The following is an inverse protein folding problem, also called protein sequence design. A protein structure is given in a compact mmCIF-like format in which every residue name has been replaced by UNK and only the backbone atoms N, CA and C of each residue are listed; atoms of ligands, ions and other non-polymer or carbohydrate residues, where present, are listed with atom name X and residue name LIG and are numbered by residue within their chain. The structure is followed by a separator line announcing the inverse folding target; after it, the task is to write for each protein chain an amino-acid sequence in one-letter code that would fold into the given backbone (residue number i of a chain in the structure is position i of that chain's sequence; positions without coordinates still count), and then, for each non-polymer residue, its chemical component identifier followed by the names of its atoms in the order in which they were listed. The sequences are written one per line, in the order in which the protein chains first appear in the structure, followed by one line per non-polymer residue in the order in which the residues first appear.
data_IF_008057146533
#
_entry.id   IF_008057146533
#
_cell.length_a   1.000
_cell.length_b   1.000
_cell.length_c   1.000
_cell.angle_alpha   90.00
_cell.angle_beta   90.00
_cell.angle_gamma   90.00
#
_symmetry.space_group_name_H-M   'P 1'
#
loop_
_entity.id
_entity.type
_entity.pdbx_description
1 polymer ?
#
# COMPACT_ATOMS: atom_id res chain seq x y z
N UNK A 1 -3.96 -23.09 26.26
CA UNK A 1 -4.29 -22.05 24.70
C UNK A 1 -4.74 -23.08 23.63
N UNK A 2 -4.21 -23.81 23.46
CA UNK A 2 -4.72 -24.86 22.46
C UNK A 2 -6.00 -24.82 21.87
N UNK A 3 -7.06 -25.23 22.76
CA UNK A 3 -8.42 -24.68 22.63
C UNK A 3 -9.01 -23.74 22.19
N UNK A 4 -7.90 -22.56 22.26
CA UNK A 4 -8.81 -20.84 21.44
C UNK A 4 -8.64 -20.94 20.17
N UNK A 5 -9.81 -21.38 19.74
CA UNK A 5 -10.10 -21.12 18.27
C UNK A 5 -8.53 -19.42 17.83
N UNK A 6 -7.85 -19.48 17.11
CA UNK A 6 -7.37 -18.74 17.07
C UNK A 6 -7.63 -18.42 15.13
N UNK A 7 -7.49 -17.23 14.81
CA UNK A 7 -7.85 -17.16 13.01
C UNK A 7 -6.40 -16.07 12.37
N UNK A 8 -5.36 -16.23 12.01
CA UNK A 8 -4.26 -16.08 11.34
C UNK A 8 -3.99 -15.38 10.21
N UNK A 9 -3.76 -14.56 9.18
CA UNK A 9 -3.02 -15.15 8.07
C UNK A 9 -2.34 -15.26 8.02
N UNK A 10 -1.98 -15.30 6.84
CA UNK A 10 0.03 -16.05 6.26
C UNK A 10 -0.01 -15.51 4.81
N UNK A 11 1.30 -15.57 4.24
CA UNK A 11 1.76 -15.02 2.91
C UNK A 11 2.04 -16.21 1.97
N UNK A 12 1.15 -17.29 2.42
CA UNK A 12 1.54 -18.07 1.35
C UNK A 12 0.14 -18.42 0.32
N UNK A 13 -0.39 -17.38 0.11
CA UNK A 13 -1.79 -17.47 -0.85
C UNK A 13 -1.07 -16.14 -1.82
N UNK A 14 -0.86 -16.91 -3.31
CA UNK A 14 -0.11 -16.29 -3.92
C UNK A 14 -1.24 -16.12 -5.26
N UNK A 15 -2.85 -16.30 -5.01
CA UNK A 15 -3.47 -16.22 -5.93
C UNK A 15 -4.64 -15.08 -6.24
N UNK A 16 -4.35 -14.06 -5.05
CA UNK A 16 -4.84 -12.52 -4.63
C UNK A 16 -5.06 -12.01 -5.81
N UNK A 17 -5.54 -11.19 -6.60
CA UNK A 17 -5.49 -9.94 -7.39
C UNK A 17 -5.10 -8.95 -6.41
N UNK A 18 -4.25 -7.62 -6.64
CA UNK A 18 -3.58 -6.72 -6.31
C UNK A 18 -3.52 -5.55 -7.27
N UNK A 19 -4.26 -4.44 -6.68
CA UNK A 19 -3.71 -3.24 -7.68
C UNK A 19 -2.56 -2.10 -6.74
N UNK A 20 -1.64 -1.85 -7.29
CA UNK A 20 -0.84 -0.82 -6.53
C UNK A 20 -1.15 0.91 -7.20
N UNK A 21 -1.87 1.53 -6.45
CA UNK A 21 -1.85 2.82 -6.80
C UNK A 21 -0.98 3.44 -5.88
N UNK A 22 -0.17 3.97 -7.07
CA UNK A 22 0.78 4.79 -6.98
C UNK A 22 1.18 6.53 -7.46
N UNK A 23 1.15 6.89 -6.44
CA UNK A 23 1.59 8.49 -6.63
C UNK A 23 3.01 8.63 -7.57
N UNK A 24 2.60 9.84 -8.97
CA UNK A 24 3.45 9.93 -9.18
C UNK A 24 4.89 11.19 -8.93
N UNK A 25 4.58 12.07 -7.55
CA UNK A 25 5.45 13.00 -7.48
C UNK A 25 6.67 12.52 -6.26
N UNK A 26 7.55 12.40 -6.51
CA UNK A 26 8.94 11.79 -6.01
C UNK A 26 9.03 10.73 -6.40
N UNK A 27 9.40 10.64 -7.35
CA UNK A 27 9.55 9.34 -8.33
C UNK A 27 10.36 8.32 -7.61
N UNK A 28 11.99 9.70 -7.29
CA UNK A 28 13.31 8.93 -7.15
C UNK A 28 12.93 8.12 -5.88
N UNK A 29 12.17 8.28 -5.10
CA UNK A 29 11.88 7.20 -3.87
C UNK A 29 10.94 6.60 -4.49
N UNK A 30 9.42 7.05 -4.63
CA UNK A 30 8.22 6.39 -4.74
C UNK A 30 8.56 5.16 -5.98
N UNK A 31 9.36 4.92 -6.82
CA UNK A 31 9.60 3.86 -7.70
C UNK A 31 10.25 2.77 -6.76
N UNK A 32 11.68 3.66 -6.16
CA UNK A 32 11.94 2.29 -5.32
C UNK A 32 10.73 1.69 -4.08
N UNK A 33 9.90 2.55 -3.84
CA UNK A 33 8.74 1.45 -3.04
C UNK A 33 7.62 0.34 -4.00
N UNK A 34 7.73 0.50 -5.37
CA UNK A 34 6.94 -0.25 -6.37
C UNK A 34 7.65 -1.14 -6.36
N UNK A 35 8.93 -1.16 -6.79
CA UNK A 35 9.91 -2.09 -7.16
C UNK A 35 9.51 -2.77 -6.05
N UNK A 36 9.80 -2.86 -4.64
CA UNK A 36 10.07 -3.40 -3.06
C UNK A 36 8.69 -4.36 -3.12
N UNK A 37 7.30 -3.65 -3.59
CA UNK A 37 6.33 -4.28 -3.31
C UNK A 37 6.12 -4.75 -4.16
N UNK A 38 6.29 -5.05 -5.80
CA UNK A 38 6.23 -6.20 -6.72
C UNK A 38 7.04 -7.04 -6.74
N UNK A 39 8.34 -6.96 -6.41
CA UNK A 39 9.34 -7.65 -6.07
C UNK A 39 8.54 -9.23 -4.77
N UNK A 40 7.88 -8.05 -3.48
CA UNK A 40 7.52 -9.08 -2.88
C UNK A 40 6.49 -9.74 -2.87
N UNK A 41 5.89 -9.27 -3.75
CA UNK A 41 4.28 -10.51 -4.73
C UNK A 41 4.90 -11.35 -5.31
N UNK A 42 5.62 -11.15 -6.47
CA UNK A 42 6.40 -11.91 -6.74
C UNK A 42 6.75 -13.16 -6.28
N UNK A 43 7.55 -12.81 -4.92
CA UNK A 43 8.41 -13.58 -4.70
C UNK A 43 7.04 -14.58 -3.60
N UNK A 44 6.17 -13.94 -3.17
CA UNK A 44 5.55 -14.96 -2.09
C UNK A 44 4.26 -15.77 -3.33
N UNK A 45 4.67 -15.85 -4.66
CA UNK A 45 3.42 -16.51 -6.09
C UNK A 45 2.69 -15.58 -6.48
N UNK A 46 2.52 -14.41 -6.25
CA UNK A 46 1.63 -13.81 -7.31
C UNK A 46 1.89 -13.70 -8.63
N UNK A 47 0.83 -13.92 -9.43
CA UNK A 47 1.48 -13.69 -10.89
C UNK A 47 1.13 -12.79 -11.19
N UNK A 48 2.10 -12.16 -12.16
CA UNK A 48 2.13 -10.82 -12.98
C UNK A 48 0.84 -10.44 -13.62
N UNK A 49 -0.11 -11.33 -13.90
CA UNK A 49 -1.25 -10.80 -14.46
C UNK A 49 -2.31 -10.19 -13.59
N UNK A 50 -2.01 -10.84 -12.42
CA UNK A 50 -2.59 -10.65 -11.24
C UNK A 50 -2.59 -9.14 -10.58
N UNK A 51 -1.55 -8.37 -10.97
CA UNK A 51 -0.90 -7.07 -10.34
C UNK A 51 -1.20 -6.06 -11.37
N UNK A 52 -1.86 -4.95 -10.82
CA UNK A 52 -2.08 -3.61 -11.84
C UNK A 52 -1.67 -3.02 -11.28
N UNK A 53 -0.71 -1.90 -11.85
CA UNK A 53 -0.57 -0.40 -11.49
C UNK A 53 -1.12 0.69 -12.18
N UNK A 54 -1.82 1.52 -11.09
CA UNK A 54 -2.71 3.04 -11.34
C UNK A 54 -1.87 3.25 -10.85
N UNK A 55 -1.40 4.75 -11.80
CA UNK A 55 -0.52 6.17 -11.14
C UNK A 55 -1.66 7.04 -10.99
N UNK A 56 -1.45 7.29 -9.93
CA UNK A 56 -1.93 9.30 -9.74
C UNK A 56 -1.14 10.09 -9.63
N UNK A 57 -1.46 11.26 -9.50
CA UNK A 57 -0.53 12.30 -9.92
C UNK A 57 0.12 12.58 -8.34
N UNK A 58 -0.29 12.31 -7.27
CA UNK A 58 -0.01 13.12 -5.80
C UNK A 58 -0.25 12.01 -4.68
N UNK A 59 0.12 12.41 -4.08
CA UNK A 59 -0.24 11.63 -2.32
C UNK A 59 -2.15 12.00 -2.25
N UNK A 60 -2.04 13.61 -2.60
CA UNK A 60 -3.91 13.39 -2.15
C UNK A 60 -4.50 13.14 -3.22
N UNK A 61 -3.95 12.54 -4.30
CA UNK A 61 -5.17 11.96 -5.36
C UNK A 61 -5.03 10.39 -5.12
N UNK A 62 -4.85 9.94 -4.22
CA UNK A 62 -4.25 8.37 -4.31
C UNK A 62 -6.04 8.16 -4.03
N UNK A 63 -6.50 8.66 -2.85
CA UNK A 63 -7.68 8.39 -1.96
C UNK A 63 -8.53 8.03 -2.97
N UNK A 64 -8.62 8.76 -3.74
CA UNK A 64 -9.94 8.67 -5.11
C UNK A 64 -10.14 7.82 -5.92
N UNK A 65 -8.37 7.69 -6.30
CA UNK A 65 -7.98 6.70 -7.13
C UNK A 65 -8.56 5.22 -5.96
N UNK A 66 -7.95 5.12 -5.08
CA UNK A 66 -8.51 3.71 -4.71
C UNK A 66 -9.84 3.37 -4.49
N UNK A 67 -10.93 4.44 -3.72
CA UNK A 67 -11.92 4.53 -3.91
C UNK A 67 -12.68 3.79 -5.23
N UNK A 68 -11.78 4.34 -6.42
CA UNK A 68 -12.65 4.07 -8.26
C UNK A 68 -12.17 2.68 -8.03
N UNK A 69 -10.92 1.94 -7.52
CA UNK A 69 -10.54 1.00 -8.04
C UNK A 69 -10.96 -0.40 -7.01
N UNK A 70 -11.23 0.17 -5.81
CA UNK A 70 -12.04 -0.41 -5.16
C UNK A 70 -13.32 -1.17 -5.42
N UNK A 71 -14.38 0.09 -5.89
CA UNK A 71 -15.88 0.28 -6.76
C UNK A 71 -16.09 -1.29 -7.73
N UNK A 72 -14.44 -1.16 -8.53
CA UNK A 72 -14.97 -2.06 -9.81
C UNK A 72 -14.97 -3.80 -9.04
N UNK A 73 -14.34 -3.50 -7.89
CA UNK A 73 -14.73 -5.08 -7.34
C UNK A 73 -13.76 -6.37 -8.05
N UNK A 74 -12.34 -5.69 -8.52
CA UNK A 74 -11.48 -6.77 -9.47
C UNK A 74 -10.33 -7.27 -8.67
N UNK A 75 -10.26 -6.55 -7.65
CA UNK A 75 -9.23 -7.04 -6.64
C UNK A 75 -9.32 -7.06 -5.42
N UNK A 76 -8.64 -7.96 -4.92
CA UNK A 76 -8.26 -8.80 -3.13
C UNK A 76 -8.03 -7.68 -2.17
N UNK A 77 -6.96 -7.05 -2.51
CA UNK A 77 -6.59 -5.88 -1.87
C UNK A 77 -5.71 -4.81 -2.88
N UNK A 78 -5.20 -3.43 -2.05
CA UNK A 78 -4.84 -2.30 -3.12
C UNK A 78 -3.29 -1.89 -1.51
N UNK A 79 -2.48 -1.55 -2.88
CA UNK A 79 -1.25 -1.20 -1.89
C UNK A 79 -1.00 0.50 -2.38
N UNK A 80 -1.05 0.81 -1.56
CA UNK A 80 -0.96 2.59 -1.74
C UNK A 80 0.53 2.85 -1.69
N UNK A 81 0.98 3.27 -2.72
CA UNK A 81 2.55 3.94 -2.71
C UNK A 81 2.26 5.29 -3.00
N UNK A 82 3.63 6.07 -1.92
CA UNK A 82 3.76 7.30 -2.72
C UNK A 82 4.59 7.94 -1.27
N UNK A 83 4.74 9.45 -1.52
CA UNK A 83 5.89 10.17 -0.51
C UNK A 83 5.15 11.32 -0.32
N UNK A 84 5.29 11.64 1.23
CA UNK A 84 5.04 13.49 1.59
C UNK A 84 6.51 13.70 2.09
N UNK A 85 7.20 14.92 1.44
CA UNK A 85 8.02 15.40 2.03
C UNK A 85 7.87 16.46 2.70
N UNK A 86 8.26 17.06 3.51
CA UNK A 86 7.89 17.89 4.65
C UNK A 86 8.96 19.24 4.13
N UNK A 87 7.85 20.47 3.67
CA UNK A 87 8.62 22.06 2.96
C UNK A 87 8.28 22.37 3.81
N UNK A 88 8.61 24.10 3.57
CA UNK A 88 8.29 24.96 4.46
C UNK A 88 7.30 25.73 4.90
N UNK A 89 6.29 25.03 4.04
CA UNK A 89 5.00 25.45 4.45
C UNK A 89 4.09 24.07 4.73
N UNK A 90 2.94 24.56 6.00
CA UNK A 90 1.81 23.49 6.25
C UNK A 90 1.57 22.71 5.07
N UNK A 91 1.79 22.68 3.48
CA UNK A 91 0.83 22.03 2.57
C UNK A 91 1.27 20.50 2.83
N UNK A 92 2.37 19.98 3.28
CA UNK A 92 2.24 18.75 3.96
C UNK A 92 1.96 18.07 4.96
N UNK A 93 1.46 19.07 6.07
CA UNK A 93 -0.17 18.70 6.99
C UNK A 93 -1.12 18.23 6.51
N UNK A 94 -1.52 19.03 5.27
CA UNK A 94 -2.82 18.54 4.27
C UNK A 94 -2.89 17.69 3.67
N UNK A 95 -1.83 17.62 3.08
CA UNK A 95 -1.92 16.63 1.99
C UNK A 95 -1.76 15.39 3.10
N UNK A 96 -0.67 15.19 3.84
CA UNK A 96 -0.11 14.28 4.52
C UNK A 96 -2.13 13.50 5.23
N UNK A 97 -1.81 14.49 5.77
CA UNK A 97 -3.62 13.66 7.10
C UNK A 97 -4.55 13.28 5.71
N UNK A 98 -4.87 14.36 5.18
CA UNK A 98 -6.02 13.80 3.79
C UNK A 98 -5.61 12.28 2.91
N UNK A 99 -4.76 12.36 2.84
CA UNK A 99 -4.24 10.93 2.74
C UNK A 99 -4.47 9.72 3.37
N UNK A 100 -4.05 9.97 4.75
CA UNK A 100 -3.84 9.20 5.04
C UNK A 100 -5.18 8.58 5.85
N UNK A 101 -6.37 9.65 6.13
CA UNK A 101 -7.37 9.63 6.58
C UNK A 101 -8.11 9.40 5.37
N UNK A 102 -8.41 9.54 4.41
CA UNK A 102 -8.82 9.16 2.95
C UNK A 102 -8.81 7.66 2.31
N UNK A 103 -7.71 7.02 2.54
CA UNK A 103 -7.14 5.58 2.54
C UNK A 103 -7.77 4.64 3.31
N UNK A 104 -7.56 5.47 4.69
CA UNK A 104 -8.38 4.73 5.87
C UNK A 104 -9.97 4.46 5.91
N UNK A 105 -10.64 5.20 5.74
CA UNK A 105 -12.24 5.46 5.18
C UNK A 105 -12.27 4.60 3.96
N UNK A 106 -11.58 4.75 2.45
CA UNK A 106 -12.27 3.93 1.31
C UNK A 106 -12.33 2.59 1.70
N UNK A 107 -10.88 2.03 2.75
CA UNK A 107 -10.84 0.60 3.22
C UNK A 107 -12.23 0.09 4.10
N UNK A 108 -12.73 1.22 4.77
CA UNK A 108 -13.51 0.50 5.57
C UNK A 108 -15.06 0.66 5.00
N UNK A 109 -14.97 1.78 4.12
CA UNK A 109 -16.39 2.02 3.43
C UNK A 109 -16.47 0.61 2.19
N UNK A 110 -15.46 0.23 1.71
CA UNK A 110 -15.27 -0.97 0.35
C UNK A 110 -14.88 -2.01 1.13
N UNK A 111 -14.77 -2.47 2.06
CA UNK A 111 -14.13 -3.87 2.80
C UNK A 111 -13.17 -4.55 2.13
N UNK A 112 -12.23 -3.35 1.09
CA UNK A 112 -11.29 -4.35 0.05
C UNK A 112 -10.46 -3.08 1.05
N UNK A 113 -9.15 -3.82 1.56
CA UNK A 113 -7.72 -3.92 2.52
C UNK A 113 -7.26 -2.82 1.82
N UNK A 114 -6.70 -1.97 1.74
CA UNK A 114 -5.19 -1.12 1.11
C UNK A 114 -4.48 -0.68 2.56
N UNK A 115 -3.48 -1.22 1.61
CA UNK A 115 -2.13 -1.23 2.77
C UNK A 115 -1.17 0.15 2.54
N UNK A 116 -1.21 0.85 3.79
CA UNK A 116 -0.80 1.85 3.37
C UNK A 116 0.95 1.90 3.60
N UNK A 117 1.86 2.29 2.53
CA UNK A 117 2.75 2.73 1.70
C UNK A 117 3.04 4.05 1.25
N UNK A 118 2.37 4.62 2.01
CA UNK A 118 2.98 6.65 1.72
C UNK A 118 3.80 6.59 2.91
N UNK A 119 5.12 7.16 2.14
CA UNK A 119 6.27 7.66 3.35
C UNK A 119 5.64 9.35 3.92
N UNK A 120 5.43 9.70 5.06
CA UNK A 120 5.00 10.88 5.70
C UNK A 120 6.13 11.14 6.35
N UNK A 121 7.53 11.97 5.76
CA UNK A 121 9.10 11.89 6.16
C UNK A 121 9.29 13.44 6.57
N UNK A 122 10.51 14.07 6.85
CA UNK A 122 10.55 14.94 7.29
C UNK A 122 11.86 15.49 6.19
N UNK A 123 12.10 15.06 5.82
CA UNK A 123 13.50 15.19 4.95
C UNK A 123 13.70 14.12 4.14
N UNK A 124 14.32 14.84 3.02
CA UNK A 124 14.56 13.48 1.31
C UNK A 124 15.48 12.37 2.14
N UNK A 125 16.65 12.69 2.74
CA UNK A 125 17.03 11.99 3.38
C UNK A 125 16.20 10.40 4.10
N UNK A 126 15.10 10.84 4.94
CA UNK A 126 14.65 10.15 5.74
C UNK A 126 14.02 9.17 4.73
N UNK A 127 13.48 9.46 3.24
CA UNK A 127 12.79 8.94 2.72
C UNK A 127 13.26 7.74 1.76
N UNK A 128 14.41 8.72 1.20
CA UNK A 128 15.64 7.19 0.76
C UNK A 128 15.88 6.27 1.58
N UNK A 129 16.10 6.60 3.06
CA UNK A 129 15.86 6.01 4.37
C UNK A 129 15.11 4.40 4.12
N UNK A 130 14.24 5.06 4.12
CA UNK A 130 12.66 3.90 4.07
C UNK A 130 12.23 3.86 2.71
N UNK A 131 13.20 4.19 1.58
CA UNK A 131 12.82 3.22 0.43
C UNK A 131 13.69 2.64 -0.02
N UNK A 132 14.28 1.52 1.03
CA UNK A 132 15.40 0.68 0.19
C UNK A 132 16.43 0.39 0.66
N UNK A 133 17.23 1.48 1.89
CA UNK A 133 18.39 1.41 2.36
C UNK A 133 18.29 1.35 3.83
N UNK A 134 19.12 2.52 4.68
CA UNK A 134 19.14 2.18 6.02
C UNK A 134 17.85 1.28 7.04
N UNK A 135 16.94 2.28 6.66
CA UNK A 135 15.56 1.73 7.36
C UNK A 135 14.68 0.66 6.54
N UNK A 136 14.81 -0.52 5.69
CA UNK A 136 13.89 -0.84 4.70
C UNK A 136 13.52 -0.87 3.77
N UNK A 137 12.27 -0.94 3.55
CA UNK A 137 11.58 -0.32 2.14
C UNK A 137 10.17 -0.77 2.57
N UNK A 138 9.27 0.54 2.84
CA UNK A 138 7.59 0.82 3.34
C UNK A 138 7.02 -0.03 2.10
N UNK A 139 7.81 -0.48 1.05
CA UNK A 139 6.68 -0.91 0.25
C UNK A 139 6.59 -2.34 -0.11
N UNK A 140 7.93 -2.70 0.71
CA UNK A 140 7.83 -4.14 1.05
C UNK A 140 6.74 -4.17 2.29
N UNK A 141 6.85 -3.44 3.51
CA UNK A 141 6.66 -3.62 4.07
C UNK A 141 4.73 -4.14 3.82
N UNK A 142 4.63 -2.96 2.69
CA UNK A 142 3.29 -2.80 2.60
C UNK A 142 2.27 -4.20 1.65
N UNK A 143 2.95 -4.21 1.05
CA UNK A 143 3.03 -5.63 -0.03
C UNK A 143 2.64 -6.96 0.92
N UNK A 144 3.37 -6.80 2.13
CA UNK A 144 3.14 -8.01 3.06
C UNK A 144 1.80 -7.86 4.06
N UNK A 145 1.68 -6.54 4.26
CA UNK A 145 0.41 -6.75 4.67
C UNK A 145 -0.98 -6.44 3.90
N UNK A 146 -0.64 -6.44 2.82
CA UNK A 146 -2.03 -6.83 1.69
C UNK A 146 -1.84 -8.29 1.23
N UNK A 147 -0.67 -9.01 1.93
CA UNK A 147 -0.92 -10.28 1.39
C UNK A 147 -1.67 -10.92 2.66
N UNK A 148 -1.25 -10.84 4.05
CA UNK A 148 -1.57 -11.09 4.91
C UNK A 148 -2.90 -10.98 5.29
N UNK A 149 -3.57 -9.64 4.49
CA UNK A 149 -4.77 -9.43 4.72
C UNK A 149 -5.81 -10.11 4.16
N UNK A 150 -5.31 -10.34 2.99
CA UNK A 150 -6.10 -11.33 2.13
C UNK A 150 -6.66 -12.18 2.63
N UNK A 151 -4.68 -12.61 2.96
CA UNK A 151 -4.95 -14.33 3.70
C UNK A 151 -6.13 -14.76 4.47
N UNK A 152 -6.51 -13.53 5.58
CA UNK A 152 -7.09 -13.12 7.13
C UNK A 152 -8.51 -13.02 6.62
N UNK A 153 -8.87 -12.14 5.53
CA UNK A 153 -10.23 -11.68 5.50
C UNK A 153 -10.57 -13.03 4.33
N UNK A 154 -10.20 -13.82 3.60
CA UNK A 154 -10.70 -15.23 3.15
C UNK A 154 -10.89 -16.32 4.34
N UNK A 155 -10.11 -16.48 5.45
CA UNK A 155 -10.28 -17.51 6.39
C UNK A 155 -11.38 -17.03 7.36
N UNK A 156 -11.93 -15.79 7.87
CA UNK A 156 -12.96 -15.30 8.41
C UNK A 156 -14.11 -15.32 7.90
N UNK A 157 -14.11 -15.59 6.31
CA UNK A 157 -15.38 -15.36 5.88
C UNK A 157 -16.23 -14.66 4.88
#
# INVERSE_FOLDING_TARGET
MTDIKTIEGDFTSGKGKYALVVGRWNSFVVEHLLEGAIDTLRRHGVDEKHISIVRAPGAFEIPLVCKKVAAKGEVDAIIALGAVIRGGTPHFEHVAGECTKGIAQVSMDSGVPIAFGVLTVDSIEQAVERSGTKAGNKGVEAAMSALEMVSLLGKIG
#
